data_IF_893964513071
#
_entry.id   IF_893964513071
#
_cell.length_a   1.000
_cell.length_b   1.000
_cell.length_c   1.000
_cell.angle_alpha   90.00
_cell.angle_beta   90.00
_cell.angle_gamma   90.00
#
_symmetry.space_group_name_H-M   'P 1'
#
loop_
_entity.id
_entity.type
_entity.pdbx_description
1 polymer ?
#
# COMPACT_ATOMS: atom_id res chain seq x y z
N UNK A 1 -3.04 5.89 -1.44
CA UNK A 1 -2.86 5.74 -3.33
C UNK A 1 -3.08 7.10 -3.87
N UNK A 2 -3.90 7.60 -3.84
CA UNK A 2 -4.01 8.45 -4.96
C UNK A 2 -2.60 9.59 -4.94
N UNK A 3 -2.00 10.03 -4.22
CA UNK A 3 -0.84 10.80 -3.86
C UNK A 3 0.30 10.16 -4.93
N UNK A 4 0.59 8.74 -4.16
CA UNK A 4 1.50 7.68 -5.03
C UNK A 4 1.17 7.59 -6.25
N UNK A 5 -0.30 7.75 -6.98
CA UNK A 5 -0.16 7.68 -8.35
C UNK A 5 0.20 8.86 -9.13
N UNK A 6 -0.21 10.16 -8.35
CA UNK A 6 0.26 11.49 -9.03
C UNK A 6 2.33 11.73 -9.36
N UNK A 7 2.44 11.06 -8.40
CA UNK A 7 4.10 10.73 -8.18
C UNK A 7 4.52 10.10 -9.35
N UNK A 8 3.83 8.73 -9.53
CA UNK A 8 4.21 7.79 -10.86
C UNK A 8 3.90 8.16 -12.04
N UNK A 9 3.12 8.89 -12.06
CA UNK A 9 2.86 9.72 -13.07
C UNK A 9 3.53 10.78 -13.64
N UNK A 10 3.76 11.85 -12.36
CA UNK A 10 4.82 12.88 -12.82
C UNK A 10 6.32 11.90 -13.03
N UNK A 11 6.83 10.58 -12.78
CA UNK A 11 7.84 9.96 -12.63
C UNK A 11 8.26 8.59 -13.77
N UNK A 12 7.93 8.58 -14.65
CA UNK A 12 7.55 7.24 -15.32
C UNK A 12 8.71 6.53 -15.36
N UNK A 13 10.19 6.93 -15.04
CA UNK A 13 11.06 6.26 -15.31
C UNK A 13 10.86 5.18 -13.70
N UNK A 14 10.65 5.81 -13.08
CA UNK A 14 10.86 5.62 -11.31
C UNK A 14 9.61 4.66 -10.89
N UNK A 15 10.45 3.75 -10.61
CA UNK A 15 9.41 2.77 -9.61
C UNK A 15 8.75 3.34 -8.45
N UNK A 16 7.18 3.47 -8.59
CA UNK A 16 6.44 4.20 -7.05
C UNK A 16 5.89 3.05 -6.33
N UNK A 17 6.54 2.50 -5.15
CA UNK A 17 5.70 2.04 -4.10
C UNK A 17 4.84 2.74 -3.10
N UNK A 18 3.78 2.57 -2.83
CA UNK A 18 2.51 2.48 -2.55
C UNK A 18 2.36 1.89 -1.18
N UNK A 19 2.73 2.45 -0.03
CA UNK A 19 2.51 0.98 1.06
C UNK A 19 1.53 1.55 2.24
N UNK A 20 0.27 1.33 2.29
CA UNK A 20 -1.02 1.20 2.47
C UNK A 20 -1.76 0.09 3.52
N UNK A 21 -2.60 0.56 4.23
CA UNK A 21 -3.08 -0.54 5.76
C UNK A 21 -4.24 -1.01 4.68
N UNK A 22 -4.75 -2.26 5.01
CA UNK A 22 -5.95 -2.78 4.94
C UNK A 22 -7.28 -1.67 5.15
N UNK A 23 -7.31 -1.46 6.10
CA UNK A 23 -8.19 -0.18 7.01
C UNK A 23 -7.95 0.99 5.91
N UNK A 24 -6.84 1.73 6.07
CA UNK A 24 -6.36 2.75 4.72
C UNK A 24 -7.17 2.91 3.66
N UNK A 25 -6.96 1.50 3.04
CA UNK A 25 -7.61 1.30 1.34
C UNK A 25 -9.02 1.55 1.77
N UNK A 26 -9.71 0.61 2.58
CA UNK A 26 -11.18 0.18 2.48
C UNK A 26 -11.98 1.60 2.79
N UNK A 27 -10.94 2.76 3.65
CA UNK A 27 -11.75 3.88 3.87
C UNK A 27 -12.00 4.84 2.37
N UNK A 28 -10.93 4.71 1.19
CA UNK A 28 -10.98 4.86 -0.10
C UNK A 28 -10.28 4.34 -0.95
N UNK A 29 -11.24 3.26 -1.26
CA UNK A 29 -11.53 2.35 -1.77
C UNK A 29 -11.31 2.24 -3.28
N UNK A 30 -12.01 3.11 -3.83
CA UNK A 30 -12.62 3.54 -4.92
C UNK A 30 -10.97 4.24 -5.31
N UNK A 31 -9.73 4.49 -5.09
CA UNK A 31 -8.59 4.59 -5.62
C UNK A 31 -8.00 3.54 -6.26
N UNK A 32 -8.48 2.15 -5.97
CA UNK A 32 -7.88 1.19 -6.90
C UNK A 32 -8.54 1.29 -8.45
N UNK A 33 -9.47 1.67 -8.22
CA UNK A 33 -9.92 1.70 -9.80
C UNK A 33 -9.61 3.17 -10.58
N UNK A 34 -9.51 3.70 -9.42
CA UNK A 34 -8.64 5.39 -10.19
C UNK A 34 -7.47 5.08 -10.86
N UNK A 35 -6.54 3.97 -9.83
CA UNK A 35 -5.09 3.62 -10.13
C UNK A 35 -5.14 2.63 -11.50
N UNK A 36 -5.55 1.67 -11.64
CA UNK A 36 -6.31 0.97 -12.59
C UNK A 36 -6.25 1.35 -14.29
N UNK A 37 -7.40 2.64 -13.89
CA UNK A 37 -7.96 3.15 -14.87
C UNK A 37 -6.65 4.02 -15.54
N UNK A 38 -5.54 4.53 -14.90
CA UNK A 38 -4.17 5.39 -15.22
C UNK A 38 -3.84 4.49 -15.82
N UNK A 39 -3.75 3.00 -16.09
CA UNK A 39 -2.55 2.25 -16.42
C UNK A 39 -1.53 2.29 -16.24
N UNK A 40 -1.09 2.87 -15.12
CA UNK A 40 0.40 3.50 -14.97
C UNK A 40 1.70 2.04 -14.46
N UNK A 41 2.47 2.26 -15.51
CA UNK A 41 3.41 1.04 -15.56
C UNK A 41 4.41 0.68 -14.18
N UNK A 42 4.69 2.00 -13.84
CA UNK A 42 5.84 2.11 -12.63
C UNK A 42 4.98 2.09 -11.28
N UNK A 43 3.71 1.61 -10.43
CA UNK A 43 3.21 1.90 -10.16
C UNK A 43 3.08 0.13 -9.37
N UNK A 44 3.79 0.14 -7.40
CA UNK A 44 3.24 -1.02 -7.00
C UNK A 44 2.79 -0.73 -5.85
N UNK A 45 1.27 -1.23 -5.85
CA UNK A 45 0.34 -0.93 -4.69
C UNK A 45 0.71 -2.09 -3.35
N UNK A 46 1.18 -1.73 -2.50
CA UNK A 46 1.11 -3.03 -1.16
C UNK A 46 0.55 -2.96 -0.13
N UNK A 47 -0.52 -3.75 0.08
CA UNK A 47 -1.38 -3.78 1.58
C UNK A 47 -1.05 -4.70 2.16
N UNK A 48 -0.29 -4.04 3.71
CA UNK A 48 -0.11 -4.55 4.88
C UNK A 48 -1.87 -4.85 5.01
N UNK A 49 -2.16 -6.50 5.44
CA UNK A 49 -3.40 -6.74 5.80
C UNK A 49 -2.88 -7.24 6.80
N UNK A 50 -3.57 -6.85 8.18
CA UNK A 50 -3.68 -6.94 9.19
C UNK A 50 -4.77 -7.11 9.90
N UNK A 51 -6.17 -7.02 9.27
CA UNK A 51 -7.31 -7.49 9.60
C UNK A 51 -7.85 -6.09 10.77
N UNK A 52 -7.11 -5.70 11.04
CA UNK A 52 -7.68 -4.79 12.08
C UNK A 52 -7.19 -3.18 11.86
N UNK A 53 -7.96 -2.07 12.99
CA UNK A 53 -7.69 -0.45 12.62
C UNK A 53 -6.58 -0.18 13.85
N UNK A 54 -5.19 -0.76 13.56
CA UNK A 54 -4.06 -1.10 14.79
C UNK A 54 -3.60 0.31 15.48
N UNK A 55 -3.91 1.76 14.38
CA UNK A 55 -3.36 2.87 14.95
C UNK A 55 -4.91 3.29 16.03
N UNK A 56 -5.52 2.71 16.06
CA UNK A 56 -7.05 3.97 16.53
C UNK A 56 -8.00 2.89 17.62
N UNK A 57 -7.10 1.62 17.82
CA UNK A 57 -7.79 0.98 18.97
C UNK A 57 -7.83 -0.94 18.88
N UNK A 58 -7.23 -1.09 17.40
CA UNK A 58 -7.57 -2.67 17.21
C UNK A 58 -8.97 -3.18 16.75
N UNK A 59 -9.59 -2.48 16.66
CA UNK A 59 -11.40 -3.00 15.76
C UNK A 59 -10.92 -3.54 14.68
N UNK A 60 -11.74 -4.35 14.08
CA UNK A 60 -11.52 -5.47 13.16
C UNK A 60 -12.14 -4.68 11.87
N UNK A 61 -11.24 -4.79 10.43
CA UNK A 61 -11.77 -3.71 9.24
C UNK A 61 -12.87 -4.44 8.87
N UNK A 62 -13.45 -4.01 8.08
CA UNK A 62 -15.22 -4.64 7.13
C UNK A 62 -14.00 -5.75 6.56
N UNK A 63 -14.56 -6.67 6.78
CA UNK A 63 -14.43 -8.08 6.16
C UNK A 63 -12.93 -8.45 6.35
N UNK A 64 -12.72 -7.97 7.44
CA UNK A 64 -11.59 -8.88 7.76
C UNK A 64 -11.15 -10.56 8.07
N UNK A 65 -10.57 -11.20 7.32
CA UNK A 65 -10.26 -12.24 6.76
C UNK A 65 -11.23 -13.00 5.95
N UNK A 66 -12.09 -11.96 5.12
CA UNK A 66 -12.91 -13.04 4.22
C UNK A 66 -12.72 -12.44 2.77
N UNK A 67 -11.94 -11.19 3.17
CA UNK A 67 -11.87 -10.26 1.68
C UNK A 67 -10.30 -10.98 0.85
N UNK A 68 -10.79 -10.91 -0.39
CA UNK A 68 -10.07 -11.68 -1.15
C UNK A 68 -9.16 -10.48 -1.85
N UNK A 69 -8.26 -10.03 -1.28
CA UNK A 69 -7.37 -8.85 -1.62
C UNK A 69 -6.90 -9.09 -3.10
N UNK A 70 -6.54 -10.15 -3.69
CA UNK A 70 -6.09 -10.37 -5.11
C UNK A 70 -7.04 -10.10 -5.54
N UNK A 71 -8.43 -11.53 -5.65
CA UNK A 71 -9.30 -11.27 -6.71
C UNK A 71 -9.86 -9.39 -6.93
N UNK A 72 -9.82 -8.42 -5.77
CA UNK A 72 -10.38 -7.54 -5.93
C UNK A 72 -8.86 -6.34 -6.19
N UNK A 73 -8.24 -6.79 -6.23
CA UNK A 73 -6.65 -5.89 -7.37
C UNK A 73 -7.01 -6.39 -8.67
N UNK A 74 -7.43 -7.65 -9.32
CA UNK A 74 -7.68 -7.79 -10.44
C UNK A 74 -9.17 -7.49 -10.93
N UNK A 75 -10.10 -7.69 -9.92
CA UNK A 75 -11.40 -7.13 -10.22
C UNK A 75 -11.14 -5.38 -10.82
N UNK A 76 -10.60 -4.51 -9.84
CA UNK A 76 -10.31 -3.41 -10.07
C UNK A 76 -10.05 -2.83 -11.35
N UNK A 77 -8.72 -4.19 -11.96
CA UNK A 77 -8.43 -3.68 -13.21
C UNK A 77 -6.79 -3.68 -13.30
N UNK A 78 -6.09 -3.72 -12.33
CA UNK A 78 -4.88 -3.77 -12.16
C UNK A 78 -4.04 -4.40 -13.00
N UNK A 79 -2.84 -4.67 -13.61
CA UNK A 79 -2.20 -5.21 -14.55
C UNK A 79 -1.70 -7.15 -14.05
N UNK A 80 -1.56 -7.01 -12.66
CA UNK A 80 -0.93 -8.04 -11.69
C UNK A 80 -1.73 -7.84 -10.24
N UNK A 81 -1.81 -8.82 -9.80
CA UNK A 81 -2.13 -9.03 -7.94
C UNK A 81 -1.61 -10.42 -7.91
N UNK A 82 -0.93 -9.73 -6.27
CA UNK A 82 -0.16 -10.65 -5.93
C UNK A 82 -0.63 -10.98 -4.27
N UNK A 83 -0.42 -11.76 -3.51
CA UNK A 83 -0.95 -11.74 -2.41
C UNK A 83 0.16 -13.24 -1.78
N UNK A 84 0.49 -12.63 -0.31
CA UNK A 84 1.71 -13.19 0.08
C UNK A 84 1.48 -13.64 1.58
N UNK A 85 1.72 -14.92 1.72
CA UNK A 85 0.82 -15.05 3.42
C UNK A 85 2.10 -15.29 4.27
N UNK A 86 3.31 -15.03 4.40
CA UNK A 86 4.53 -15.21 4.99
C UNK A 86 5.55 -14.22 3.98
N UNK A 87 6.88 -14.41 5.37
CA UNK A 87 8.15 -14.08 4.71
C UNK A 87 8.48 -14.51 3.54
N UNK A 88 8.89 -15.65 3.55
CA UNK A 88 9.09 -16.85 2.47
C UNK A 88 8.66 -16.93 1.25
N UNK A 89 7.38 -16.47 1.05
CA UNK A 89 6.34 -16.82 -0.04
C UNK A 89 6.57 -15.37 -0.91
N UNK A 90 6.96 -14.49 0.21
CA UNK A 90 7.34 -13.11 -0.49
C UNK A 90 8.73 -13.07 -1.11
N UNK A 91 10.29 -13.21 -0.28
CA UNK A 91 11.15 -13.05 -0.80
C UNK A 91 11.21 -14.55 -2.16
N UNK A 92 10.82 -15.45 -2.41
CA UNK A 92 10.70 -15.93 -3.53
C UNK A 92 10.24 -15.06 -4.77
N UNK A 93 8.89 -14.73 -4.73
CA UNK A 93 8.10 -14.32 -5.35
C UNK A 93 8.80 -12.81 -5.67
N UNK A 94 9.24 -12.07 -4.77
CA UNK A 94 9.35 -10.65 -5.11
C UNK A 94 10.00 -9.81 -6.14
N UNK A 95 10.66 -10.87 -7.01
CA UNK A 95 11.50 -10.61 -8.00
C UNK A 95 10.43 -10.47 -9.12
N UNK A 96 9.45 -11.36 -9.26
CA UNK A 96 8.25 -11.56 -10.28
C UNK A 96 7.12 -10.18 -10.23
N UNK A 97 7.22 -10.11 -8.85
CA UNK A 97 6.22 -8.57 -8.59
C UNK A 97 7.23 -7.36 -9.64
N UNK A 98 8.35 -7.60 -9.06
CA UNK A 98 9.17 -5.97 -9.86
C UNK A 98 9.35 -6.44 -11.30
N UNK A 99 9.78 -7.10 -12.09
CA UNK A 99 9.49 -7.58 -13.23
C UNK A 99 8.59 -7.41 -13.93
N UNK A 100 6.96 -7.58 -13.15
CA UNK A 100 5.74 -7.27 -14.04
C UNK A 100 5.87 -5.74 -13.72
N UNK A 101 5.18 -5.32 -15.11
CA UNK A 101 4.73 -4.19 -15.44
C UNK A 101 3.24 -3.49 -14.73
N UNK A 102 3.04 -2.49 -14.16
CA UNK A 102 2.33 -1.96 -13.32
C UNK A 102 1.10 -1.46 -14.30
N UNK A 103 -0.23 -1.29 -13.69
CA UNK A 103 -0.02 -1.01 -11.97
C UNK A 103 -0.12 -2.61 -11.14
N UNK A 104 0.65 -2.73 -10.34
CA UNK A 104 0.62 -4.01 -9.78
C UNK A 104 0.06 -3.56 -8.16
N UNK A 105 -0.73 -5.06 -7.76
CA UNK A 105 -1.71 -4.84 -6.28
C UNK A 105 -0.79 -6.27 -5.71
N UNK A 106 -0.56 -5.71 -3.93
CA UNK A 106 0.42 -6.95 -3.48
C UNK A 106 -0.30 -6.90 -1.99
N UNK A 107 -1.24 -8.00 -2.00
CA UNK A 107 -1.47 -7.86 -0.43
C UNK A 107 0.04 -8.92 0.35
N UNK A 108 0.31 -8.26 1.22
CA UNK A 108 0.85 -8.98 2.37
C UNK A 108 0.07 -9.13 3.56
N UNK A 109 0.10 -10.60 4.45
CA UNK A 109 -0.64 -10.77 5.78
C UNK A 109 0.45 -10.44 6.28
N UNK A 110 0.20 -9.70 7.20
CA UNK A 110 0.61 -9.15 8.77
C UNK A 110 0.82 -9.62 10.04
N UNK A 111 1.21 -10.03 10.81
CA UNK A 111 0.85 -10.18 12.14
C UNK A 111 -0.13 -8.73 12.79
N UNK A 112 -1.38 -9.10 13.40
CA UNK A 112 -1.96 -7.47 14.23
C UNK A 112 -1.33 -7.33 15.83
N UNK A 113 -0.78 -6.25 15.07
CA UNK A 113 0.14 -5.55 16.08
C UNK A 113 -0.49 -3.98 16.83
N UNK A 114 -1.07 -4.36 17.55
CA UNK A 114 -2.01 -2.84 18.45
C UNK A 114 -0.96 -2.13 18.75
N UNK A 115 -1.13 -1.00 18.72
CA UNK A 115 -0.03 0.15 19.00
C UNK A 115 -0.95 0.57 20.29
N UNK A 116 -0.71 0.30 21.74
CA UNK A 116 -0.99 1.03 22.85
C UNK A 116 -0.27 1.97 24.01
N UNK A 117 0.99 2.46 23.24
CA UNK A 117 1.29 3.72 23.85
C UNK A 117 0.20 4.92 23.45
N UNK A 118 0.15 5.73 24.39
CA UNK A 118 -0.62 6.59 24.46
C UNK A 118 -0.23 7.86 23.62
N UNK A 119 -0.47 8.36 22.45
CA UNK A 119 0.11 9.43 21.65
C UNK A 119 1.10 10.60 22.85
N UNK A 120 0.90 11.01 23.57
CA UNK A 120 1.62 11.75 24.56
C UNK A 120 3.44 11.45 24.90
N UNK A 121 2.82 9.42 25.22
CA UNK A 121 4.04 8.96 25.16
C UNK A 121 5.34 8.47 24.24
N UNK A 122 4.43 8.33 22.74
CA UNK A 122 5.05 7.74 21.45
C UNK A 122 6.35 8.96 20.93
N UNK A 123 7.39 8.27 21.18
CA UNK A 123 8.59 8.86 19.86
C UNK A 123 8.06 9.38 18.93
N UNK A 124 8.52 11.16 18.75
CA UNK A 124 8.21 11.83 17.63
C UNK A 124 8.69 11.18 16.51
N UNK A 125 8.35 11.13 15.43
CA UNK A 125 9.23 11.03 13.72
C UNK A 125 10.19 11.73 13.57
N UNK A 126 11.41 11.60 13.42
CA UNK A 126 12.24 12.65 13.11
C UNK A 126 12.43 13.40 12.07
N UNK A 127 11.13 12.58 10.93
CA UNK A 127 10.63 13.66 9.80
C UNK A 127 9.42 13.45 9.54
N UNK A 128 8.52 14.68 9.72
CA UNK A 128 6.84 14.97 9.62
C UNK A 128 6.93 14.75 7.90
N UNK A 129 5.30 14.62 7.93
CA UNK A 129 4.40 14.51 6.97
C UNK A 129 5.15 16.25 6.28
N UNK A 130 5.01 16.94 6.68
CA UNK A 130 5.54 18.57 6.43
C UNK A 130 6.32 18.79 5.54
N UNK A 131 7.64 17.68 6.42
CA UNK A 131 8.82 18.03 5.74
C UNK A 131 9.01 16.84 4.72
N UNK A 132 8.41 15.74 4.68
CA UNK A 132 8.48 14.75 3.65
C UNK A 132 8.26 15.40 2.31
N UNK A 133 6.85 16.56 2.45
CA UNK A 133 6.13 17.01 1.17
C UNK A 133 7.21 17.82 1.04
N UNK A 134 7.49 18.84 1.62
CA UNK A 134 8.99 19.82 1.12
C UNK A 134 10.04 19.55 0.21
N UNK A 135 10.80 18.26 0.54
CA UNK A 135 12.14 17.15 0.57
C UNK A 135 11.55 16.41 -1.30
N UNK A 136 9.95 16.28 -0.88
CA UNK A 136 9.85 14.95 -2.06
C UNK A 136 10.21 15.69 -3.42
N UNK A 137 9.82 17.38 -4.32
CA UNK A 137 10.40 17.91 -5.08
C UNK A 137 11.80 17.46 -5.62
N UNK A 138 12.77 17.89 -4.07
CA UNK A 138 14.30 17.57 -4.28
C UNK A 138 14.39 16.03 -4.66
N UNK A 139 14.04 15.42 -4.19
CA UNK A 139 14.11 14.24 -3.99
C UNK A 139 13.97 13.34 -5.69
N UNK A 140 12.91 14.09 -6.25
CA UNK A 140 12.39 13.73 -7.89
C UNK A 140 13.26 14.34 -8.80
N UNK A 141 13.60 15.48 -8.36
CA UNK A 141 14.70 15.85 -9.52
C UNK A 141 16.33 15.76 -9.68
#
# INVERSE_FOLDING_TARGET
GNFALGVALANPDRKVMCLDGDGSLLMNLGTMVTVANKSVKNMYHFVFDNGAYCVTGGQPVPGAGVLDWKAMGEAAGYAASFSFENLEDLVTGIDEVFSTEGPVFIRLAIDKEVENTPVQYRERPRRTMKDAIIELPKALS
#
